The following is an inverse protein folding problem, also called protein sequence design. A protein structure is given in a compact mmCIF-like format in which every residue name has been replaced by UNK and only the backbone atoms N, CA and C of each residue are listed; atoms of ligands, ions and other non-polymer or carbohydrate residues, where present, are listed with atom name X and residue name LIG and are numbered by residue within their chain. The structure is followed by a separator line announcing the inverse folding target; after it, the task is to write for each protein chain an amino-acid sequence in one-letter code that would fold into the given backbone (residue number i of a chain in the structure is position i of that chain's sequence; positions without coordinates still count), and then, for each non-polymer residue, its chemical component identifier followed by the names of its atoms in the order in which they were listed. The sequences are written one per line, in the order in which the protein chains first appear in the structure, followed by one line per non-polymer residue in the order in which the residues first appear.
data_IF_599134757024
#
_entry.id   IF_599134757024
#
_cell.length_a   1.000
_cell.length_b   1.000
_cell.length_c   1.000
_cell.angle_alpha   90.00
_cell.angle_beta   90.00
_cell.angle_gamma   90.00
#
_symmetry.space_group_name_H-M   'P 1'
#
loop_
_entity.id
_entity.type
_entity.pdbx_description
1 polymer ?
#
# COMPACT_ATOMS: atom_id res chain seq x y z
N UNK A 1 -7.59 2.27 8.97
CA UNK A 1 -8.34 2.55 9.97
C UNK A 1 -9.25 3.96 9.72
N UNK A 2 -10.08 3.86 10.10
CA UNK A 2 -11.37 5.43 9.80
C UNK A 2 -10.69 6.01 10.78
N UNK A 3 -10.04 5.66 12.11
CA UNK A 3 -9.86 6.51 13.33
C UNK A 3 -8.32 6.31 13.11
N UNK A 4 -7.08 7.10 12.59
CA UNK A 4 -5.68 7.22 12.84
C UNK A 4 -5.11 7.63 14.01
N UNK A 5 -3.85 7.43 14.78
CA UNK A 5 -2.78 7.80 15.69
C UNK A 5 -2.82 9.31 15.06
N UNK A 6 -1.85 10.35 15.58
CA UNK A 6 -1.41 11.41 15.07
C UNK A 6 0.16 11.27 14.89
N UNK A 7 0.20 11.45 13.53
CA UNK A 7 1.96 11.70 13.57
C UNK A 7 2.38 12.82 14.43
N UNK A 8 3.79 12.29 14.82
CA UNK A 8 4.34 13.44 15.20
C UNK A 8 5.70 13.46 15.02
N UNK A 9 6.05 14.92 14.69
CA UNK A 9 7.55 15.00 14.48
C UNK A 9 8.01 15.15 15.47
N UNK A 10 9.30 14.94 15.96
CA UNK A 10 10.06 14.78 17.48
C UNK A 10 11.14 16.04 16.87
N UNK A 11 12.09 17.43 18.04
CA UNK A 11 12.67 18.13 17.61
C UNK A 11 13.91 17.60 17.01
N UNK A 12 14.51 16.50 17.26
CA UNK A 12 15.60 15.64 16.38
C UNK A 12 15.21 15.16 15.08
N UNK A 13 14.26 15.94 14.56
CA UNK A 13 13.63 15.56 13.19
C UNK A 13 13.07 14.03 13.00
N UNK A 14 13.15 13.24 14.05
CA UNK A 14 12.72 12.16 13.70
C UNK A 14 11.16 11.95 13.18
N UNK A 15 10.56 11.35 12.33
CA UNK A 15 8.97 11.57 12.24
C UNK A 15 8.35 9.94 13.15
N UNK A 16 7.61 10.38 13.58
CA UNK A 16 6.81 8.77 14.48
C UNK A 16 5.35 8.66 13.65
N UNK A 17 5.66 7.60 12.74
CA UNK A 17 3.89 7.08 12.06
C UNK A 17 2.85 6.80 13.18
N UNK A 18 1.79 7.88 12.82
CA UNK A 18 0.30 7.94 13.69
C UNK A 18 -0.28 6.53 13.24
N UNK A 19 -0.36 5.87 11.76
CA UNK A 19 -1.12 5.10 11.14
C UNK A 19 -0.90 3.37 11.89
N UNK A 20 -1.57 3.31 12.39
CA UNK A 20 -1.86 1.44 13.36
C UNK A 20 -2.39 0.34 11.44
N UNK A 21 -1.13 -0.35 12.02
CA UNK A 21 -1.57 -1.26 11.16
C UNK A 21 -2.38 -2.84 11.71
N UNK A 22 -3.40 -3.21 11.22
CA UNK A 22 -4.11 -4.24 11.64
C UNK A 22 -3.97 -5.77 11.08
N UNK A 23 -3.37 -7.11 11.30
CA UNK A 23 -3.54 -8.47 10.84
C UNK A 23 -4.66 -9.08 11.51
N UNK A 24 -5.27 -9.30 10.25
CA UNK A 24 -6.65 -10.56 10.94
C UNK A 24 -5.79 -12.06 10.98
N UNK A 25 -5.74 -12.69 11.67
CA UNK A 25 -5.82 -14.18 11.91
C UNK A 25 -6.78 -14.92 12.14
N UNK A 26 -6.90 -15.75 11.84
CA UNK A 26 -7.94 -16.83 12.22
C UNK A 26 -8.47 -17.95 11.53
N UNK A 27 -9.27 -18.99 11.69
CA UNK A 27 -9.61 -20.26 10.98
C UNK A 27 -10.15 -19.82 9.55
N UNK A 28 -10.04 -20.51 8.65
CA UNK A 28 -10.79 -20.53 7.52
C UNK A 28 -11.97 -20.87 7.79
N UNK A 29 -13.29 -19.57 6.84
CA UNK A 29 -14.79 -19.84 6.88
C UNK A 29 -14.99 -18.97 8.20
N UNK A 30 -13.81 -18.24 8.78
CA UNK A 30 -14.76 -17.03 9.84
C UNK A 30 -15.21 -15.54 9.20
N UNK A 31 -15.13 -15.67 7.68
CA UNK A 31 -15.33 -14.54 7.03
C UNK A 31 -14.66 -13.49 7.11
N UNK A 32 -13.14 -13.42 7.38
CA UNK A 32 -12.16 -12.72 7.53
C UNK A 32 -12.08 -11.54 6.05
N UNK A 33 -12.26 -12.10 4.58
CA UNK A 33 -12.19 -12.05 3.49
C UNK A 33 -13.71 -10.57 3.61
N UNK A 34 -14.46 -11.06 3.86
CA UNK A 34 -15.70 -10.19 4.08
C UNK A 34 -16.13 -9.26 4.88
N UNK A 35 -15.36 -9.20 5.91
CA UNK A 35 -14.59 -8.16 6.63
C UNK A 35 -14.07 -7.02 5.58
N UNK A 36 -12.78 -7.66 5.09
CA UNK A 36 -12.27 -6.72 4.23
C UNK A 36 -12.76 -6.14 3.69
N UNK A 37 -13.29 -6.72 2.41
CA UNK A 37 -14.61 -6.63 1.64
C UNK A 37 -15.12 -5.59 1.91
N UNK A 38 -16.09 -5.56 3.14
CA UNK A 38 -16.72 -4.29 3.72
C UNK A 38 -16.00 -3.19 4.33
N UNK A 39 -14.83 -3.04 4.70
CA UNK A 39 -13.81 -2.26 5.12
C UNK A 39 -13.49 -1.15 3.53
N UNK A 40 -13.56 -1.99 2.65
CA UNK A 40 -13.49 -1.05 1.00
C UNK A 40 -14.51 -0.41 0.50
N UNK A 41 -15.54 -1.07 1.21
CA UNK A 41 -16.79 -0.38 0.34
C UNK A 41 -17.01 1.20 1.74
N UNK A 42 -16.98 0.97 2.74
CA UNK A 42 -17.05 2.06 3.52
C UNK A 42 -16.15 2.99 3.78
N UNK A 43 -15.09 3.09 3.55
CA UNK A 43 -13.92 4.17 3.72
C UNK A 43 -13.59 4.49 1.95
N UNK A 44 -13.93 5.98 2.14
CA UNK A 44 -12.80 6.56 0.93
C UNK A 44 -11.96 6.12 0.39
N UNK A 45 -11.17 6.14 -1.13
CA UNK A 45 -10.56 5.68 -1.70
C UNK A 45 -9.84 4.76 -1.05
N UNK A 46 -10.46 3.31 -0.26
CA UNK A 46 -9.90 2.48 0.07
C UNK A 46 -9.46 1.50 -0.58
N UNK A 47 -8.23 0.53 -1.11
CA UNK A 47 -8.18 -0.05 -2.21
C UNK A 47 -7.94 -1.92 -1.46
N UNK A 48 -8.85 -2.95 -2.06
CA UNK A 48 -9.09 -3.97 -1.73
C UNK A 48 -7.75 -4.59 -2.90
N UNK A 49 -6.53 -5.35 -1.94
CA UNK A 49 -5.59 -6.36 -3.33
C UNK A 49 -5.80 -7.99 -2.50
N UNK A 50 -5.50 -8.79 -3.61
CA UNK A 50 -5.64 -10.09 -2.94
C UNK A 50 -4.63 -10.90 -5.01
N UNK A 51 -3.78 -12.04 -4.18
CA UNK A 51 -3.15 -12.92 -5.06
C UNK A 51 -2.30 -11.67 -5.50
N UNK A 52 -2.26 -11.28 -6.88
CA UNK A 52 -1.71 -10.32 -7.97
C UNK A 52 -1.53 -9.23 -7.99
N UNK A 53 -2.63 -8.34 -6.87
CA UNK A 53 -2.45 -6.97 -6.85
C UNK A 53 -1.86 -6.85 -5.57
N UNK A 54 -1.52 -8.00 -5.30
CA UNK A 54 -0.19 -7.77 -4.13
C UNK A 54 1.15 -7.63 -4.51
N UNK A 55 1.19 -8.02 -5.83
CA UNK A 55 3.30 -7.90 -6.15
C UNK A 55 3.61 -7.06 -6.29
N UNK A 56 5.07 -7.01 -5.65
CA UNK A 56 6.18 -5.70 -5.63
C UNK A 56 5.57 -4.67 -6.23
N UNK A 57 5.45 -4.70 -8.44
CA UNK A 57 5.39 -3.65 -8.56
C UNK A 57 3.51 -3.05 -8.43
N UNK A 58 2.93 -4.11 -8.37
CA UNK A 58 0.96 -3.71 -8.39
C UNK A 58 0.84 -2.87 -6.88
N UNK A 59 1.96 -2.75 -5.63
CA UNK A 59 1.46 -2.16 -4.50
C UNK A 59 2.55 -1.35 -4.14
N UNK A 60 3.57 -0.73 -5.15
CA UNK A 60 4.38 0.15 -5.28
C UNK A 60 4.14 1.02 -6.16
N UNK A 61 4.58 1.14 -7.43
CA UNK A 61 4.47 1.56 -8.73
C UNK A 61 5.28 0.80 -10.33
N UNK A 62 4.40 0.97 -11.21
CA UNK A 62 5.63 0.84 -12.04
C UNK A 62 6.49 1.84 -12.97
N UNK A 63 6.59 2.09 -13.70
CA UNK A 63 7.08 2.34 -15.00
C UNK A 63 7.34 1.68 -16.09
N UNK A 64 5.62 2.60 -16.80
CA UNK A 64 5.39 2.10 -17.89
C UNK A 64 5.16 3.26 -19.33
N UNK A 65 5.81 2.59 -20.27
CA UNK A 65 6.49 3.43 -21.29
C UNK A 65 4.80 3.45 -22.75
N UNK A 66 4.75 4.48 -22.29
CA UNK A 66 3.35 4.52 -23.74
C UNK A 66 3.70 4.35 -25.27
N UNK A 67 2.89 3.95 -25.72
CA UNK A 67 3.36 3.39 -27.70
C UNK A 67 3.12 4.80 -28.23
N UNK A 68 2.53 5.45 -27.66
CA UNK A 68 2.06 6.98 -28.48
C UNK A 68 2.81 7.48 -28.51
N UNK A 69 3.02 8.40 -27.41
CA UNK A 69 4.00 9.34 -26.87
C UNK A 69 5.94 8.89 -26.80
N UNK A 70 5.80 7.68 -26.77
CA UNK A 70 7.01 6.74 -26.40
C UNK A 70 8.00 7.31 -25.15
N UNK A 71 7.18 8.49 -24.37
CA UNK A 71 7.66 8.72 -23.05
C UNK A 71 7.46 7.60 -21.87
N UNK A 72 7.69 7.91 -20.98
CA UNK A 72 7.88 6.90 -20.11
C UNK A 72 7.45 7.79 -18.55
N UNK A 73 5.92 6.98 -18.47
CA UNK A 73 5.47 7.06 -17.18
C UNK A 73 5.37 6.74 -16.11
N UNK A 74 4.76 7.27 -14.85
CA UNK A 74 5.23 6.29 -13.60
C UNK A 74 3.78 6.16 -13.19
N UNK A 75 2.93 4.68 -13.13
CA UNK A 75 1.67 4.13 -12.47
C UNK A 75 1.92 3.80 -11.38
N UNK A 76 1.04 4.56 -10.12
CA UNK A 76 0.74 4.13 -9.03
C UNK A 76 0.54 2.78 -8.32
N UNK A 77 0.76 2.40 -7.63
CA UNK A 77 0.68 0.62 -7.13
C UNK A 77 -0.69 1.16 -6.39
N UNK A 78 -1.20 0.11 -5.23
CA UNK A 78 -2.01 0.21 -4.53
C UNK A 78 -2.06 0.96 -3.20
N UNK A 79 -0.25 0.60 -3.03
CA UNK A 79 0.13 1.59 -1.20
C UNK A 79 0.26 3.12 -1.73
N UNK A 80 0.52 3.05 -3.35
CA UNK A 80 0.21 4.93 -3.38
C UNK A 80 -0.80 5.84 -3.84
N UNK A 81 -1.97 4.59 -4.18
CA UNK A 81 -3.17 5.06 -4.74
C UNK A 81 -4.42 5.28 -3.80
N UNK A 82 -3.73 4.43 -2.29
CA UNK A 82 -4.59 4.23 -1.23
C UNK A 82 -3.70 5.34 -0.30
N UNK A 83 -3.03 6.38 -0.65
CA UNK A 83 -2.46 7.34 0.66
C UNK A 83 -3.40 7.83 1.37
N UNK A 84 -3.53 7.77 2.71
CA UNK A 84 -4.12 8.53 3.88
C UNK A 84 -4.92 7.93 3.74
N UNK A 85 -5.23 6.53 3.30
CA UNK A 85 -6.28 5.63 3.11
C UNK A 85 -6.55 4.14 3.47
N UNK A 86 -7.32 3.39 3.46
CA UNK A 86 -6.94 1.47 3.87
C UNK A 86 -6.60 0.73 2.56
N UNK A 87 -5.59 0.20 2.76
CA UNK A 87 -5.22 -0.61 1.98
C UNK A 87 -5.15 -1.85 2.74
N UNK A 88 -6.62 -2.93 2.13
CA UNK A 88 -6.99 -4.18 2.93
C UNK A 88 -6.23 -5.03 1.57
N UNK A 89 -5.16 -5.83 2.73
CA UNK A 89 -4.21 -6.72 1.59
C UNK A 89 -5.12 -7.91 2.03
N UNK A 90 -5.64 -9.17 0.93
CA UNK A 90 -6.11 -10.42 1.51
C UNK A 90 -4.81 -11.58 1.17
N UNK A 91 -5.27 -12.35 1.85
CA UNK A 91 -4.00 -13.43 1.56
C UNK A 91 -2.04 -12.83 1.79
N UNK A 92 -2.27 -12.22 2.69
CA UNK A 92 -0.73 -12.36 3.31
C UNK A 92 0.00 -12.75 3.46
N UNK A 93 -0.19 -14.77 3.48
CA UNK A 93 0.30 -15.67 3.83
C UNK A 93 1.41 -15.95 2.50
N UNK A 94 0.73 -15.86 1.47
CA UNK A 94 0.97 -16.00 0.05
C UNK A 94 2.13 -14.94 -0.43
N UNK A 95 2.31 -14.11 0.48
CA UNK A 95 3.19 -13.13 -0.72
C UNK A 95 4.35 -13.53 -0.36
N UNK A 96 5.48 -12.47 -1.44
CA UNK A 96 6.82 -12.67 -1.18
C UNK A 96 7.34 -11.95 -0.30
N UNK A 97 8.64 -11.88 0.47
CA UNK A 97 9.21 -11.20 1.51
C UNK A 97 9.69 -10.26 0.61
N UNK A 98 9.98 -9.88 -0.31
CA UNK A 98 10.24 -8.68 -0.90
C UNK A 98 8.91 -7.59 -0.80
N UNK A 99 8.11 -8.00 -1.01
CA UNK A 99 6.76 -7.51 -1.31
C UNK A 99 6.01 -7.30 0.03
N UNK A 100 6.67 -7.76 1.29
CA UNK A 100 6.47 -7.61 2.70
C UNK A 100 6.62 -6.76 3.11
N UNK A 101 8.32 -6.41 2.71
CA UNK A 101 9.21 -4.97 2.77
C UNK A 101 8.46 -3.99 2.56
N UNK A 102 7.93 -3.94 1.42
CA UNK A 102 7.86 -2.39 0.92
C UNK A 102 6.43 -1.99 1.56
N UNK A 103 5.77 -3.06 2.28
CA UNK A 103 4.72 -2.40 3.22
C UNK A 103 4.82 -1.99 4.36
N UNK A 104 6.07 -2.39 4.91
CA UNK A 104 7.31 -1.86 6.09
C UNK A 104 7.86 -0.36 5.51
N UNK A 105 8.26 -0.72 4.81
CA UNK A 105 9.17 1.12 4.11
C UNK A 105 8.22 1.81 3.18
N UNK A 106 7.58 2.45 3.91
CA UNK A 106 6.67 3.90 3.87
C UNK A 106 7.66 4.57 3.80
N UNK A 107 7.87 6.02 2.99
CA UNK A 107 7.39 6.27 1.73
C UNK A 107 8.10 5.00 0.69
N UNK A 108 7.20 4.77 -0.35
CA UNK A 108 7.49 3.99 -1.89
C UNK A 108 8.42 4.83 -2.07
N UNK A 109 9.63 3.89 -2.92
CA UNK A 109 11.13 4.28 -3.51
C UNK A 109 10.92 3.81 -5.05
N UNK A 110 11.49 4.62 -5.82
CA UNK A 110 11.15 4.05 -7.18
C UNK A 110 12.49 4.49 -7.66
N UNK A 111 13.43 4.06 -8.29
CA UNK A 111 14.65 3.99 -9.05
C UNK A 111 14.88 2.87 -10.11
N UNK A 112 14.12 3.06 -11.32
CA UNK A 112 14.20 2.79 -11.97
C UNK A 112 13.93 3.11 -13.65
N UNK A 113 14.71 2.40 -14.94
CA UNK A 113 14.39 3.20 -16.55
C UNK A 113 14.73 4.52 -16.31
N UNK A 114 15.95 4.93 -15.46
CA UNK A 114 16.14 6.16 -15.40
C UNK A 114 15.42 7.44 -14.56
N UNK A 115 14.48 7.15 -14.16
CA UNK A 115 13.23 7.58 -13.47
C UNK A 115 13.66 7.61 -11.84
N UNK A 116 14.58 8.22 -10.57
CA UNK A 116 14.14 7.91 -9.17
C UNK A 116 13.26 9.27 -8.72
N UNK A 117 11.85 8.51 -7.86
CA UNK A 117 11.15 9.51 -7.56
C UNK A 117 10.76 8.40 -6.19
N UNK A 118 10.40 9.48 -4.96
CA UNK A 118 9.84 8.85 -4.02
C UNK A 118 8.60 9.78 -3.76
N UNK A 119 7.29 8.51 -3.39
CA UNK A 119 6.02 8.24 -3.87
C UNK A 119 5.73 8.35 -2.14
N UNK A 120 4.64 9.60 -1.88
CA UNK A 120 3.97 9.11 -0.86
C UNK A 120 3.01 7.89 -0.52
N UNK A 121 3.08 7.03 0.47
CA UNK A 121 2.20 6.06 0.92
C UNK A 121 1.82 5.91 2.01
N UNK A 122 0.73 7.07 2.94
CA UNK A 122 0.83 7.15 4.00
C UNK A 122 -0.80 6.66 4.52
N UNK A 123 -0.43 5.07 3.92
CA UNK A 123 -1.62 4.23 3.92
C UNK A 123 -1.68 3.22 5.20
N UNK A 124 -2.56 2.98 5.57
CA UNK A 124 -2.98 2.08 6.59
C UNK A 124 -3.42 0.69 6.19
N UNK A 125 -2.70 -0.68 6.32
CA UNK A 125 -2.75 -2.02 5.83
C UNK A 125 -3.50 -3.27 6.97
#
# INVERSE_FOLDING_TARGET
MMIGGVTKRMDEGMKVRGDIYVLLMGDPGVARRQLLLHIATVSPRDIYTTDKGSCGVGLTAAVVRDQITKETTLEGGALVLADMCISCIDEFDEMEEGDRTAIHEQPVRIAQTGITTTLNARTTV
#
